data_IF_989415428930
#
_entry.id   IF_989415428930
#
_cell.length_a   1.000
_cell.length_b   1.000
_cell.length_c   1.000
_cell.angle_alpha   90.00
_cell.angle_beta   90.00
_cell.angle_gamma   90.00
#
_symmetry.space_group_name_H-M   'P 1'
#
loop_
_entity.id
_entity.type
_entity.pdbx_description
1 polymer ?
#
# COMPACT_ATOMS: atom_id res chain seq x y z
N UNK A 1 1.49 0.98 -2.21
CA UNK A 1 2.05 1.11 -1.39
C UNK A 1 3.10 1.07 -0.66
N UNK A 2 3.24 1.18 0.76
CA UNK A 2 4.43 1.03 1.36
C UNK A 2 4.32 -0.48 2.54
N UNK A 3 5.17 -1.47 2.32
CA UNK A 3 4.97 -1.98 3.44
C UNK A 3 5.77 -2.11 4.45
N UNK A 4 5.69 -2.17 5.40
CA UNK A 4 7.05 -1.96 6.91
C UNK A 4 7.08 -3.16 7.38
N UNK A 5 7.88 -3.71 6.92
CA UNK A 5 9.46 -4.96 8.02
C UNK A 5 9.10 -4.75 9.35
N UNK A 6 8.43 -5.74 9.92
CA UNK A 6 8.84 -5.60 11.47
C UNK A 6 9.85 -6.53 12.25
N UNK A 7 10.89 -5.77 11.47
CA UNK A 7 12.56 -5.96 12.42
C UNK A 7 12.84 -4.61 13.31
N UNK A 8 12.44 -3.51 12.80
CA UNK A 8 13.00 -2.45 13.68
C UNK A 8 12.05 -2.22 14.68
N UNK A 9 12.55 -1.83 16.15
CA UNK A 9 11.72 -2.14 17.22
C UNK A 9 10.70 -0.49 17.01
N UNK A 10 11.56 0.75 16.27
CA UNK A 10 10.06 1.94 15.85
C UNK A 10 9.20 1.30 15.09
N UNK A 11 9.24 0.41 14.15
CA UNK A 11 8.06 0.07 13.18
C UNK A 11 7.02 -0.97 14.06
N UNK A 12 7.89 -1.49 14.86
CA UNK A 12 7.04 -2.35 15.66
C UNK A 12 5.42 -1.85 16.66
N UNK A 13 5.98 -0.64 16.89
CA UNK A 13 5.09 0.09 17.80
C UNK A 13 4.06 1.22 16.78
N UNK A 14 2.77 -0.04 17.17
CA UNK A 14 1.48 0.84 16.11
C UNK A 14 1.85 2.24 16.33
N UNK A 15 1.99 2.89 17.25
CA UNK A 15 1.59 4.63 17.26
C UNK A 15 2.62 5.40 16.17
N UNK A 16 3.97 4.30 16.12
CA UNK A 16 4.47 4.55 15.19
C UNK A 16 4.40 4.76 13.98
N UNK A 17 3.52 3.58 13.18
CA UNK A 17 3.36 3.40 11.51
C UNK A 17 2.42 4.04 12.09
N UNK A 18 0.96 4.21 12.47
CA UNK A 18 0.32 5.74 12.59
C UNK A 18 0.56 6.93 11.85
N UNK A 19 1.40 7.23 12.67
CA UNK A 19 2.41 8.65 12.67
C UNK A 19 2.89 9.01 11.92
N UNK A 20 3.51 8.14 11.64
CA UNK A 20 3.99 7.92 9.65
C UNK A 20 2.78 7.95 8.44
N UNK A 21 2.22 7.02 8.80
CA UNK A 21 1.00 7.03 7.92
C UNK A 21 -0.05 8.43 7.98
N UNK A 22 0.07 9.24 8.98
CA UNK A 22 -0.73 10.31 8.81
C UNK A 22 0.28 11.90 8.54
N UNK A 23 1.52 11.63 9.00
CA UNK A 23 2.99 12.43 8.51
C UNK A 23 3.06 12.63 6.78
N UNK A 24 2.72 11.22 6.10
CA UNK A 24 2.83 11.91 4.25
C UNK A 24 2.26 11.92 3.83
N UNK A 25 2.62 12.65 3.08
CA UNK A 25 1.64 13.97 2.38
C UNK A 25 1.66 12.99 0.87
N UNK A 26 -0.08 12.25 1.12
CA UNK A 26 0.14 11.10 -0.28
C UNK A 26 -0.18 12.21 -1.15
N UNK A 27 -0.79 12.85 -0.86
CA UNK A 27 -1.67 14.09 -2.20
C UNK A 27 -0.25 14.33 -3.23
N UNK A 28 0.25 14.81 -2.05
CA UNK A 28 1.63 15.95 -2.81
C UNK A 28 2.36 14.11 -3.90
N UNK A 29 2.84 13.30 -2.74
CA UNK A 29 3.30 11.87 -3.56
C UNK A 29 2.69 11.69 -5.14
N UNK A 30 1.50 11.47 -5.10
CA UNK A 30 0.17 11.21 -6.09
C UNK A 30 0.54 12.66 -7.51
N UNK A 31 1.10 13.89 -6.91
CA UNK A 31 0.94 14.98 -7.85
C UNK A 31 2.09 14.56 -8.75
N UNK A 32 3.16 14.96 -7.40
CA UNK A 32 4.67 15.10 -8.05
C UNK A 32 5.05 13.84 -8.57
N UNK A 33 4.50 12.49 -7.72
CA UNK A 33 5.24 11.41 -8.45
C UNK A 33 4.69 10.73 -9.29
N UNK A 34 3.25 10.30 -8.96
CA UNK A 34 2.51 9.68 -10.17
C UNK A 34 1.60 10.30 -10.99
N UNK A 35 1.62 11.98 -11.36
CA UNK A 35 1.26 12.48 -12.26
C UNK A 35 0.19 12.83 -12.09
N UNK A 36 -0.69 13.01 -10.37
CA UNK A 36 -1.93 13.14 -10.46
C UNK A 36 -3.34 12.16 -10.48
N UNK A 37 -2.96 11.50 -11.86
CA UNK A 37 -4.25 10.79 -11.63
C UNK A 37 -5.12 10.20 -10.86
N UNK A 38 -4.32 9.39 -10.12
CA UNK A 38 -4.95 8.08 -9.27
C UNK A 38 -5.64 8.66 -7.59
N UNK A 39 -6.41 8.21 -7.29
CA UNK A 39 -7.34 8.71 -6.15
C UNK A 39 -6.62 8.20 -5.05
N UNK A 40 -6.01 8.97 -4.19
CA UNK A 40 -5.60 8.43 -2.63
C UNK A 40 -6.31 7.07 -1.85
N UNK A 41 -5.48 6.35 -1.39
CA UNK A 41 -5.96 4.94 -1.42
C UNK A 41 -6.71 5.38 -0.02
N UNK A 42 -7.48 4.63 0.70
CA UNK A 42 -8.06 4.85 2.25
C UNK A 42 -8.06 3.67 2.62
N UNK A 43 -7.64 2.25 2.06
CA UNK A 43 -7.99 1.17 2.82
C UNK A 43 -6.93 -0.11 2.04
N UNK A 44 -7.02 -1.17 2.14
CA UNK A 44 -6.55 -2.10 1.64
C UNK A 44 -7.07 -2.68 0.06
N UNK A 45 -8.73 -2.52 -0.10
CA UNK A 45 -9.64 -2.59 -1.06
C UNK A 45 -9.74 -1.57 -1.69
N UNK A 46 -9.61 -1.69 -2.50
CA UNK A 46 -10.26 -0.39 -4.04
C UNK A 46 -11.75 -0.62 -3.94
N UNK A 47 -12.37 0.29 -4.60
CA UNK A 47 -13.91 1.01 -4.28
C UNK A 47 -14.68 -0.25 -5.44
N UNK A 48 -13.85 -0.65 -6.34
CA UNK A 48 -14.61 -1.74 -6.85
C UNK A 48 -14.75 -3.41 -6.14
N UNK A 49 -13.97 -3.02 -4.95
CA UNK A 49 -14.28 -4.50 -4.56
C UNK A 49 -14.80 -4.18 -3.01
N UNK A 50 -14.57 -2.71 -2.16
CA UNK A 50 -15.36 -2.62 -1.14
C UNK A 50 -15.56 -0.63 -0.95
N UNK A 51 -17.06 -0.28 -1.33
CA UNK A 51 -17.63 1.23 -0.65
C UNK A 51 -17.34 1.13 0.73
N UNK A 52 -16.94 1.21 1.66
CA UNK A 52 -16.75 1.43 2.73
C UNK A 52 -16.84 2.95 3.21
N UNK A 53 -18.28 3.17 3.34
CA UNK A 53 -18.52 4.59 3.79
C UNK A 53 -18.19 5.45 4.77
N UNK A 54 -17.62 4.40 5.68
CA UNK A 54 -16.98 4.88 7.01
C UNK A 54 -15.08 4.91 6.79
N UNK A 55 -14.95 4.18 5.61
CA UNK A 55 -13.39 3.72 5.47
C UNK A 55 -12.83 5.54 5.92
N UNK A 56 -11.79 5.83 6.76
CA UNK A 56 -11.47 6.89 7.57
C UNK A 56 -10.26 7.56 6.35
N UNK A 57 -9.12 6.31 6.18
CA UNK A 57 -8.14 6.30 5.88
C UNK A 57 -6.90 7.22 6.44
N UNK A 58 -5.61 7.81 6.24
CA UNK A 58 -4.55 8.18 6.65
C UNK A 58 -4.72 9.41 5.86
N UNK A 59 -5.71 10.78 5.95
CA UNK A 59 -5.66 12.04 5.53
C UNK A 59 -3.97 12.29 6.18
N UNK A 60 -3.47 13.35 5.69
CA UNK A 60 -2.29 14.04 6.44
C UNK A 60 -2.80 14.87 7.65
N UNK A 61 -2.32 14.19 8.67
CA UNK A 61 -2.69 15.08 9.71
C UNK A 61 -1.11 15.30 10.55
N UNK A 62 -0.42 16.11 10.74
CA UNK A 62 0.66 16.75 11.24
C UNK A 62 0.70 16.39 12.66
N UNK A 63 -0.27 17.22 13.35
CA UNK A 63 -0.85 17.37 14.86
C UNK A 63 -0.91 16.26 15.77
N UNK A 64 -1.80 15.18 14.96
CA UNK A 64 -1.42 14.00 15.14
C UNK A 64 -0.69 12.66 15.11
N UNK A 65 0.00 13.03 13.94
CA UNK A 65 1.13 11.94 13.91
C UNK A 65 1.98 12.46 15.20
N UNK A 66 2.33 13.94 15.59
CA UNK A 66 3.13 14.07 16.26
C UNK A 66 2.46 13.79 17.61
N UNK A 67 1.20 13.93 18.38
CA UNK A 67 0.81 13.18 19.16
C UNK A 67 1.09 11.73 19.27
N UNK A 68 0.96 10.52 18.27
CA UNK A 68 0.74 9.35 18.49
C UNK A 68 2.68 9.15 18.87
N UNK A 69 3.52 10.10 18.23
CA UNK A 69 4.66 9.99 17.97
C UNK A 69 5.07 10.32 19.79
N UNK A 70 4.48 11.22 20.44
CA UNK A 70 4.95 11.03 22.01
C UNK A 70 4.02 10.23 22.79
N UNK A 71 2.96 9.36 22.44
CA UNK A 71 2.07 8.17 23.15
C UNK A 71 3.13 6.83 22.22
N UNK A 72 4.17 7.16 21.94
CA UNK A 72 4.66 5.89 21.36
C UNK A 72 6.23 5.84 22.62
N UNK A 73 6.69 6.94 22.61
CA UNK A 73 7.40 6.66 23.74
C UNK A 73 9.10 7.25 22.75
N UNK A 74 8.71 7.14 21.41
CA UNK A 74 9.83 7.67 20.44
C UNK A 74 10.12 9.05 20.43
N UNK A 75 11.32 9.42 20.51
CA UNK A 75 11.62 11.15 20.13
C UNK A 75 12.64 11.21 19.10
N UNK A 76 13.30 10.28 18.67
CA UNK A 76 14.16 9.99 17.63
C UNK A 76 13.98 8.37 16.61
N UNK A 77 14.48 8.37 15.72
CA UNK A 77 15.01 7.60 15.15
C UNK A 77 15.47 7.24 13.91
N UNK A 78 15.65 6.06 13.78
CA UNK A 78 16.30 6.02 11.81
C UNK A 78 15.28 4.91 11.18
N UNK A 79 14.89 5.08 10.38
CA UNK A 79 13.97 4.08 9.35
C UNK A 79 15.01 3.84 7.96
N UNK A 80 15.15 2.78 7.24
CA UNK A 80 15.47 2.66 6.17
C UNK A 80 14.29 2.32 5.05
N UNK A 81 14.20 2.87 3.68
CA UNK A 81 13.79 2.76 2.72
C UNK A 81 14.58 1.86 1.66
N UNK A 82 13.93 1.01 1.31
CA UNK A 82 14.63 -0.19 0.23
C UNK A 82 14.01 0.86 -1.80
N UNK A 83 15.18 1.45 -2.43
CA UNK A 83 14.83 2.01 -3.72
C UNK A 83 15.00 1.09 -4.84
N UNK A 84 14.58 0.75 -6.06
CA UNK A 84 15.30 0.29 -6.59
C UNK A 84 16.22 0.89 -7.49
N UNK A 85 17.49 0.42 -7.26
CA UNK A 85 19.07 1.16 -8.23
C UNK A 85 18.63 1.97 -9.51
N UNK A 86 18.56 3.05 -9.69
CA UNK A 86 18.75 3.40 -10.95
C UNK A 86 20.29 4.61 -11.17
N UNK A 87 21.10 4.50 -12.60
CA UNK A 87 21.90 5.38 -12.60
C UNK A 87 21.78 7.25 -12.51
N UNK A 88 20.19 7.23 -13.12
CA UNK A 88 19.58 8.61 -13.42
C UNK A 88 19.75 9.12 -11.54
N UNK A 89 19.11 8.33 -10.46
CA UNK A 89 18.41 8.62 -9.61
C UNK A 89 16.98 9.42 -9.54
N UNK A 90 16.63 9.80 -10.70
CA UNK A 90 15.73 10.17 -11.56
C UNK A 90 14.35 9.13 -11.53
N UNK A 91 14.06 8.82 -10.44
CA UNK A 91 12.85 7.27 -10.57
C UNK A 91 11.93 7.81 -9.53
N UNK A 92 10.76 7.31 -9.80
CA UNK A 92 9.88 7.57 -8.72
C UNK A 92 9.99 7.16 -7.98
N UNK A 93 10.81 5.93 -7.56
CA UNK A 93 11.23 5.49 -6.14
C UNK A 93 12.19 6.79 -5.57
N UNK A 94 13.27 7.01 -5.98
CA UNK A 94 13.82 7.77 -5.51
C UNK A 94 13.67 9.75 -5.33
N UNK A 95 12.32 9.99 -6.01
CA UNK A 95 11.43 11.31 -6.01
C UNK A 95 10.70 10.92 -4.64
N UNK A 96 10.44 9.56 -4.62
CA UNK A 96 9.38 9.22 -3.40
C UNK A 96 10.14 9.29 -2.07
N UNK A 97 11.30 8.76 -2.04
CA UNK A 97 12.23 8.84 -0.84
C UNK A 97 12.63 10.04 -0.13
N UNK A 98 13.10 10.83 -1.46
CA UNK A 98 13.09 12.69 -0.88
C UNK A 98 11.77 12.98 -0.18
N UNK A 99 10.84 13.02 -0.81
CA UNK A 99 9.05 13.25 0.03
C UNK A 99 9.05 12.54 1.26
N UNK A 100 9.58 11.18 1.76
CA UNK A 100 9.38 10.27 2.46
C UNK A 100 10.65 11.00 3.94
N UNK A 101 11.50 10.95 3.62
CA UNK A 101 12.54 12.08 4.00
C UNK A 101 12.32 13.19 4.42
N UNK A 102 11.60 14.10 3.84
CA UNK A 102 11.13 15.59 4.29
C UNK A 102 9.87 15.60 5.37
N UNK A 103 9.08 14.31 5.45
CA UNK A 103 8.01 14.29 5.94
C UNK A 103 8.35 13.67 7.06
N UNK A 104 9.70 12.69 7.52
CA UNK A 104 9.55 11.55 8.52
C UNK A 104 10.66 12.78 9.32
N UNK A 105 11.21 13.80 8.64
CA UNK A 105 11.94 14.52 9.68
C UNK A 105 11.34 15.27 10.37
N UNK A 106 10.10 15.72 10.37
CA UNK A 106 9.49 16.40 11.64
C UNK A 106 8.83 15.67 12.52
N UNK A 107 8.71 14.23 12.23
CA UNK A 107 8.60 13.41 13.55
C UNK A 107 9.93 12.95 13.86
N UNK A 108 11.39 13.56 14.03
CA UNK A 108 12.28 13.21 14.30
C UNK A 108 13.24 12.29 14.24
N UNK A 109 12.63 11.60 12.70
CA UNK A 109 13.11 9.94 12.16
C UNK A 109 13.60 10.74 10.89
N UNK A 110 14.78 9.99 11.01
CA UNK A 110 16.15 10.26 9.96
C UNK A 110 15.38 8.90 8.92
N UNK A 111 15.35 9.38 7.52
CA UNK A 111 15.44 8.19 6.62
C UNK A 111 16.63 7.87 5.99
N UNK A 112 16.96 6.40 5.87
CA UNK A 112 17.96 6.30 5.12
C UNK A 112 17.82 5.40 3.76
N UNK A 113 18.53 5.78 2.70
CA UNK A 113 18.13 5.08 1.35
C UNK A 113 19.06 3.77 0.93
N UNK A 114 18.10 2.67 0.63
CA UNK A 114 18.61 1.66 0.96
C UNK A 114 18.82 0.96 -1.15
N UNK A 115 20.09 1.24 -1.70
CA UNK A 115 19.24 0.69 -3.04
C UNK A 115 19.95 -0.96 -3.15
N UNK A 116 18.56 -1.23 -3.73
CA UNK A 116 18.37 -2.58 -3.99
C UNK A 116 18.36 -2.94 -5.99
N UNK A 117 19.21 -4.17 -6.14
CA UNK A 117 19.17 -4.37 -7.29
C UNK A 117 17.64 -4.60 -8.29
N UNK A 118 17.48 -3.94 -9.56
CA UNK A 118 16.24 -4.19 -9.76
C UNK A 118 15.51 -5.17 -10.17
N UNK A 119 16.18 -6.55 -10.74
CA UNK A 119 15.98 -7.78 -10.73
C UNK A 119 15.61 -8.58 -9.85
N UNK A 120 15.88 -7.99 -8.50
CA UNK A 120 15.65 -8.12 -6.91
C UNK A 120 15.33 -7.61 -6.03
N UNK A 121 14.53 -6.51 -6.68
CA UNK A 121 13.41 -5.75 -5.77
C UNK A 121 12.34 -6.15 -5.13
N UNK A 122 11.90 -7.31 -5.80
CA UNK A 122 10.85 -7.84 -4.83
C UNK A 122 11.31 -9.48 -3.85
N UNK A 123 12.71 -9.68 -4.56
CA UNK A 123 13.20 -10.82 -3.26
C UNK A 123 12.95 -10.41 -2.20
N UNK A 124 12.07 -11.17 -1.32
CA UNK A 124 12.05 -10.91 0.04
C UNK A 124 13.55 -10.78 0.58
N UNK A 125 15.07 -11.68 0.22
CA UNK A 125 16.15 -11.82 0.58
C UNK A 125 16.76 -10.74 0.87
N UNK A 126 16.52 -9.47 -0.43
CA UNK A 126 17.40 -8.37 -0.87
C UNK A 126 16.69 -7.01 -0.24
N UNK A 127 15.27 -7.26 0.06
CA UNK A 127 14.13 -6.06 1.07
C UNK A 127 14.06 -6.70 2.76
N UNK A 128 14.32 -7.76 3.09
CA UNK A 128 14.02 -8.13 4.28
C UNK A 128 15.22 -7.26 5.65
N UNK A 129 16.59 -6.48 5.02
CA UNK A 129 17.02 -5.61 5.69
C UNK A 129 16.36 -3.89 5.55
N UNK A 130 15.38 -3.48 4.65
CA UNK A 130 14.63 -2.15 5.14
C UNK A 130 13.78 -2.41 5.59
N UNK A 131 13.14 -1.26 6.09
CA UNK A 131 11.95 -1.32 6.82
C UNK A 131 10.85 -0.90 6.42
N UNK A 132 10.48 -0.07 5.19
CA UNK A 132 10.04 -0.15 4.08
C UNK A 132 10.54 -0.08 2.46
N UNK A 133 9.46 -0.50 1.62
CA UNK A 133 9.58 -0.72 0.54
C UNK A 133 8.87 -0.14 -0.22
N UNK A 134 8.65 0.46 -1.27
CA UNK A 134 7.37 0.43 -2.45
C UNK A 134 6.96 -0.88 -2.82
N UNK A 135 5.89 -1.07 -2.49
CA UNK A 135 5.26 -2.34 -2.86
C UNK A 135 3.30 -2.13 -4.17
N UNK A 136 3.34 -2.79 -4.48
CA UNK A 136 1.93 -2.82 -5.17
C UNK A 136 1.20 -4.50 -5.28
N UNK A 137 -0.03 -4.48 -5.39
CA UNK A 137 -0.45 -5.30 -5.48
C UNK A 137 -1.54 -5.12 -6.97
N UNK A 138 -2.27 -5.87 -7.85
CA UNK A 138 -2.95 -6.18 -8.74
C UNK A 138 -4.11 -7.02 -8.67
N UNK A 139 -5.61 -7.05 -8.35
CA UNK A 139 -5.95 -8.03 -8.13
C UNK A 139 -5.96 -8.89 -9.50
N UNK A 140 -6.53 -10.44 -9.01
CA UNK A 140 -6.63 -11.23 -10.20
C UNK A 140 -7.70 -12.32 -10.27
N UNK A 141 -8.95 -11.99 -9.08
CA UNK A 141 -10.15 -12.52 -9.16
C UNK A 141 -11.00 -11.60 -9.17
N UNK A 142 -11.29 -10.34 -8.60
CA UNK A 142 -12.04 -9.36 -8.68
C UNK A 142 -12.59 -9.62 -7.31
N UNK A 143 -11.96 -10.68 -6.09
CA UNK A 143 -12.66 -10.55 -4.95
C UNK A 143 -11.78 -10.00 -3.72
N UNK A 144 -12.31 -9.62 -2.76
CA UNK A 144 -11.31 -9.14 -1.22
C UNK A 144 -10.34 -9.98 -0.86
N UNK A 145 -10.21 -11.64 -1.05
CA UNK A 145 -9.67 -12.84 -0.58
C UNK A 145 -8.33 -12.64 -1.59
N UNK A 146 -8.70 -12.37 -2.81
CA UNK A 146 -7.00 -12.28 -3.52
C UNK A 146 -6.59 -10.88 -3.30
N UNK A 147 -7.15 -9.99 -2.40
CA UNK A 147 -5.74 -8.83 -1.58
C UNK A 147 -5.36 -9.71 -0.36
N UNK A 148 -6.49 -10.13 0.36
CA UNK A 148 -6.26 -10.69 1.80
C UNK A 148 -5.46 -11.81 2.03
N UNK A 149 -5.20 -12.43 1.16
CA UNK A 149 -4.66 -14.31 1.24
C UNK A 149 -3.27 -13.50 0.96
N UNK A 150 -2.87 -13.15 0.02
CA UNK A 150 -1.67 -12.78 -0.53
C UNK A 150 -0.70 -11.62 0.40
N UNK A 151 -1.27 -10.82 0.49
CA UNK A 151 -0.84 -9.70 1.92
C UNK A 151 -0.96 -9.78 3.31
N UNK A 152 -1.63 -11.02 3.37
CA UNK A 152 -1.55 -10.87 4.97
C UNK A 152 -1.35 -12.40 5.52
N UNK A 153 -1.39 -13.75 4.90
CA UNK A 153 -1.77 -14.95 4.91
C UNK A 153 0.44 -15.27 5.55
N UNK A 154 1.03 -15.24 6.09
CA UNK A 154 2.11 -15.34 7.27
C UNK A 154 3.18 -16.75 5.84
N UNK A 155 2.20 -18.01 5.08
CA UNK A 155 3.19 -18.55 4.68
C UNK A 155 2.85 -18.11 3.22
N UNK A 156 2.46 -17.02 3.11
CA UNK A 156 2.45 -16.75 1.31
C UNK A 156 3.59 -15.73 0.87
N UNK A 157 4.08 -16.00 0.21
CA UNK A 157 5.22 -15.85 -0.57
C UNK A 157 5.17 -13.96 -1.01
N UNK A 158 4.19 -13.60 -1.20
CA UNK A 158 3.51 -12.24 -1.53
C UNK A 158 3.58 -11.34 -0.45
N UNK A 159 3.20 -11.83 0.81
CA UNK A 159 3.20 -11.80 2.22
C UNK A 159 5.28 -11.01 2.23
N UNK A 160 5.39 -9.94 1.89
CA UNK A 160 6.69 -9.08 1.96
C UNK A 160 6.58 -8.39 3.48
N UNK A 161 6.05 -7.89 3.84
CA UNK A 161 5.51 -7.62 4.91
C UNK A 161 5.74 -7.95 6.21
N UNK A 162 5.53 -9.58 5.99
CA UNK A 162 5.24 -10.67 7.48
C UNK A 162 4.37 -9.98 8.33
N UNK A 163 3.30 -9.14 7.79
CA UNK A 163 2.27 -8.75 9.23
C UNK A 163 1.74 -10.20 9.49
N UNK A 164 1.35 -10.38 10.12
CA UNK A 164 0.62 -11.83 10.70
C UNK A 164 -0.20 -11.07 11.80
N UNK A 165 -2.04 -11.44 11.42
CA UNK A 165 -2.76 -10.98 12.26
C UNK A 165 -4.31 -12.41 11.65
N UNK A 166 -3.92 -13.58 12.66
CA UNK A 166 -4.86 -14.51 12.60
C UNK A 166 -6.72 -14.42 12.60
N UNK A 167 -6.86 -13.49 13.12
CA UNK A 167 -8.63 -12.91 13.21
C UNK A 167 -8.50 -12.26 12.10
N UNK A 168 -7.93 -11.48 11.14
CA UNK A 168 -7.90 -11.30 9.95
C UNK A 168 -8.45 -12.27 8.88
N UNK A 169 -7.52 -13.40 8.85
CA UNK A 169 -7.91 -14.73 8.49
C UNK A 169 -9.24 -15.46 8.11
N UNK A 170 -9.61 -15.02 9.66
CA UNK A 170 -10.59 -16.07 10.18
C UNK A 170 -12.00 -15.54 9.76
N UNK A 171 -11.84 -14.16 9.43
CA UNK A 171 -12.80 -13.28 9.01
C UNK A 171 -12.96 -13.29 7.76
N UNK A 172 -12.12 -13.38 7.06
CA UNK A 172 -11.72 -13.69 5.80
C UNK A 172 -12.96 -14.91 5.13
N UNK A 173 -11.93 -16.05 5.88
CA UNK A 173 -13.00 -17.31 6.22
C UNK A 173 -14.70 -17.19 5.98
N UNK A 174 -14.66 -16.60 7.08
CA UNK A 174 -16.62 -16.24 6.99
C UNK A 174 -16.97 -15.52 6.20
N UNK A 175 -16.31 -14.70 5.91
CA UNK A 175 -16.78 -13.73 3.96
C UNK A 175 -16.52 -14.85 3.10
N UNK A 176 -15.97 -15.71 3.09
CA UNK A 176 -15.70 -16.56 1.50
C UNK A 176 -17.10 -17.81 2.14
N UNK A 177 -17.47 -17.79 3.52
CA UNK A 177 -18.91 -18.99 3.20
C UNK A 177 -20.07 -18.01 3.61
N UNK A 178 -19.83 -16.83 3.53
CA UNK A 178 -21.07 -16.00 3.84
C UNK A 178 -22.21 -15.46 2.30
N UNK A 179 -22.88 -15.65 2.15
CA UNK A 179 -24.03 -15.79 1.44
C UNK A 179 -24.73 -14.22 1.09
N UNK A 180 -25.19 -14.18 2.04
CA UNK A 180 -25.63 -12.71 2.40
C UNK A 180 -25.05 -11.77 2.01
N UNK A 181 -25.10 -10.70 1.01
CA UNK A 181 -24.25 -9.49 0.94
C UNK A 181 -24.62 -8.44 1.40
N UNK A 182 -25.28 -8.12 2.54
CA UNK A 182 -25.24 -7.27 3.71
C UNK A 182 -24.04 -7.79 5.15
N UNK A 183 -23.92 -9.27 5.30
CA UNK A 183 -23.54 -9.56 6.38
C UNK A 183 -22.00 -9.58 5.82
N UNK A 184 -21.55 -10.21 4.39
CA UNK A 184 -20.30 -10.20 3.44
C UNK A 184 -19.56 -8.77 4.13
N UNK A 185 -20.53 -7.96 3.31
CA UNK A 185 -19.71 -6.28 3.56
C UNK A 185 -19.77 -5.92 5.02
N UNK A 186 -20.31 -6.22 5.62
CA UNK A 186 -19.80 -5.78 7.30
C UNK A 186 -18.79 -6.11 7.82
N UNK A 187 -18.57 -7.87 7.53
CA UNK A 187 -17.28 -8.66 7.60
C UNK A 187 -15.98 -7.66 6.78
N UNK A 188 -16.27 -7.42 5.61
CA UNK A 188 -14.88 -6.75 4.59
C UNK A 188 -15.15 -5.05 5.45
N UNK A 189 -15.80 -4.49 6.16
CA UNK A 189 -15.61 -3.71 7.07
C UNK A 189 -15.00 -3.41 8.34
N UNK A 190 -15.15 -4.79 8.65
CA UNK A 190 -14.48 -4.97 9.76
C UNK A 190 -13.16 -5.07 9.80
N UNK A 191 -12.82 -6.00 8.69
CA UNK A 191 -11.45 -6.34 8.07
C UNK A 191 -10.76 -5.12 7.96
N UNK A 192 -11.33 -4.33 6.85
CA UNK A 192 -10.19 -2.64 6.15
C UNK A 192 -10.16 -1.99 7.75
N UNK A 193 -11.15 -2.20 8.98
CA UNK A 193 -11.00 -1.44 9.72
C UNK A 193 -9.83 -1.78 10.79
N UNK A 194 -9.76 -3.42 10.75
CA UNK A 194 -8.62 -3.95 11.72
C UNK A 194 -7.31 -3.61 11.06
N UNK A 195 -7.14 -3.29 9.74
CA UNK A 195 -6.17 -3.59 9.24
C UNK A 195 -5.54 -2.05 9.25
N UNK A 196 -6.68 -0.77 9.17
CA UNK A 196 -6.71 0.56 9.37
C UNK A 196 -5.97 0.65 10.95
N UNK A 197 -6.48 0.21 11.59
CA UNK A 197 -6.09 0.31 13.67
C UNK A 197 -5.03 -0.28 13.77
N UNK A 198 -4.34 -1.24 12.54
CA UNK A 198 -3.13 -2.16 12.95
C UNK A 198 -1.88 -1.56 12.33
N UNK A 199 -2.48 -0.38 11.40
CA UNK A 199 -1.28 -0.15 9.78
C UNK A 199 -0.02 -0.75 9.88
N UNK A 200 -0.12 -1.91 9.18
CA UNK A 200 0.78 -2.84 8.35
C UNK A 200 0.94 -2.10 7.14
N UNK A 201 0.89 -1.05 6.37
CA UNK A 201 0.33 -0.58 5.19
C UNK A 201 0.41 1.24 5.12
N UNK A 202 1.30 1.55 4.55
CA UNK A 202 0.87 2.92 3.86
C UNK A 202 0.31 2.97 2.62
N UNK A 203 -0.88 3.11 2.79
CA UNK A 203 -1.70 3.22 1.32
C UNK A 203 -1.69 4.55 0.55
N UNK A 204 -1.14 4.30 -0.63
CA UNK A 204 -1.01 5.48 -1.77
C UNK A 204 -1.97 5.68 -2.45
N UNK A 205 -2.45 4.60 -3.02
CA UNK A 205 -3.47 4.98 -4.37
C UNK A 205 -3.94 3.57 -4.75
N UNK A 206 -4.89 3.64 -5.52
CA UNK A 206 -5.25 2.53 -6.32
C UNK A 206 -5.43 3.17 -7.58
N UNK A 207 -4.07 2.42 -8.28
CA UNK A 207 -3.80 2.36 -9.43
C UNK A 207 -5.25 2.20 -10.50
N UNK A 208 -5.58 3.50 -11.39
CA UNK A 208 -6.38 2.95 -12.47
C UNK A 208 -5.50 3.04 -14.00
N UNK A 209 -5.99 1.93 -15.09
CA UNK A 209 -5.27 1.99 -15.89
C UNK A 209 -5.79 2.66 -17.19
N UNK A 210 -4.48 3.60 -17.58
CA UNK A 210 -4.98 4.68 -18.92
C UNK A 210 -4.59 4.22 -19.84
N UNK A 211 -5.71 3.95 -20.99
CA UNK A 211 -4.80 3.12 -22.72
C UNK A 211 -5.50 4.13 -23.20
N UNK A 212 -4.28 4.65 -24.47
CA UNK A 212 -4.26 5.48 -25.70
C UNK A 212 -4.78 4.47 -26.63
N UNK A 213 -5.88 4.98 -27.53
CA UNK A 213 -6.72 3.90 -28.89
C UNK A 213 -6.26 4.98 -30.20
N UNK A 214 -5.77 4.66 -31.48
CA UNK A 214 -6.02 5.26 -32.38
C UNK A 214 -7.13 5.42 -32.52
N UNK A 215 -7.85 6.68 -33.13
CA UNK A 215 -9.27 6.81 -33.64
C UNK A 215 -9.75 5.98 -34.48
N UNK A 216 -8.99 5.29 -35.26
CA UNK A 216 -9.75 3.79 -36.25
C UNK A 216 -9.71 2.85 -36.00
N UNK A 217 -8.63 2.31 -34.44
CA UNK A 217 -8.56 1.36 -33.98
C UNK A 217 -10.27 1.08 -33.05
N UNK A 218 -11.17 0.06 -33.47
CA UNK A 218 -12.00 -0.65 -33.07
C UNK A 218 -12.26 -1.93 -32.50
N UNK A 219 -13.14 -2.24 -31.58
CA UNK A 219 -13.47 -3.50 -30.45
C UNK A 219 -12.72 -3.73 -29.80
N UNK A 220 -11.63 -2.75 -29.31
CA UNK A 220 -10.92 -2.75 -28.04
C UNK A 220 -11.69 -2.89 -27.05
N UNK A 221 -11.70 -3.60 -26.18
CA UNK A 221 -12.26 -4.32 -24.38
C UNK A 221 -11.24 -4.13 -23.39
N UNK A 222 -10.62 -3.48 -22.67
CA UNK A 222 -9.83 -3.63 -21.48
C UNK A 222 -11.02 -4.43 -20.92
N UNK A 223 -10.43 -5.64 -20.05
CA UNK A 223 -10.97 -6.33 -18.73
C UNK A 223 -10.11 -5.64 -17.62
N UNK A 224 -11.02 -5.24 -16.66
CA UNK A 224 -10.73 -5.01 -15.10
C UNK A 224 -10.08 -5.54 -14.26
N UNK A 225 -9.16 -6.69 -14.43
CA UNK A 225 -7.71 -7.30 -14.93
C UNK A 225 -6.79 -6.94 -15.12
N UNK A 226 -6.89 -5.73 -15.98
CA UNK A 226 -5.90 -4.96 -16.63
C UNK A 226 -5.31 -5.45 -17.91
N UNK A 227 -6.34 -6.89 -18.64
CA UNK A 227 -5.90 -7.49 -19.78
C UNK A 227 -6.11 -6.75 -20.86
N UNK A 228 -5.95 -7.09 -22.32
CA UNK A 228 -6.22 -6.98 -23.29
C UNK A 228 -6.46 -8.22 -24.06
N UNK A 229 -7.54 -8.71 -24.72
CA UNK A 229 -7.99 -9.41 -25.71
C UNK A 229 -8.11 -8.56 -26.87
N UNK A 230 -6.75 -9.45 -28.08
CA UNK A 230 -7.07 -8.32 -29.14
C UNK A 230 -7.74 -9.22 -30.19
N UNK A 231 -8.86 -10.47 -30.00
CA UNK A 231 -9.16 -11.02 -30.92
C UNK A 231 -10.71 -10.36 -31.45
N UNK A 232 -11.15 -8.92 -31.11
CA UNK A 232 -11.95 -8.67 -31.66
C UNK A 232 -10.79 -6.87 -32.08
N UNK A 233 -10.17 -7.04 -31.73
CA UNK A 233 -9.15 -5.36 -32.40
C UNK A 233 -9.22 -5.46 -34.26
N UNK A 234 -10.10 -4.22 -34.66
CA UNK A 234 -9.85 -4.25 -35.49
C UNK A 234 -9.31 -2.82 -36.55
N UNK A 235 -9.21 -2.22 -36.88
CA UNK A 235 -8.78 -1.11 -38.42
C UNK A 235 -9.61 -1.51 -39.57
#
# INVERSE_FOLDING_TARGET
MFNFFRKNPLIHNVNVRKAINYIIDKQRIQDEVFGGMEPVAKGIFPTSILKNPNSKGYNKDIRKARELMRLSGVNNGKITFGVSKNASKDTSHYRLASILKENLKELGINLEIIEIEPRRYYDFDSIQDTDMILYGWLGDSGTADNFIEPLIDINNASNLSKYDNPHLLELLNTAKATRNPYTYNEILCNLDNIIFEDAPYVFLSHISSVYAVAKDVKGLVVHPLNSIKYENVWR
#
